data_IF_769234468001
#
_entry.id   IF_769234468001
#
_cell.length_a   1.000
_cell.length_b   1.000
_cell.length_c   1.000
_cell.angle_alpha   90.00
_cell.angle_beta   90.00
_cell.angle_gamma   90.00
#
_symmetry.space_group_name_H-M   'P 1'
#
loop_
_entity.id
_entity.type
_entity.pdbx_description
1 polymer ?
#
# COMPACT_ATOMS: atom_id res chain seq x y z
N UNK A 1 -11.18 19.68 -19.25
CA UNK A 1 -10.64 19.34 -18.18
C UNK A 1 -10.94 18.97 -16.69
N UNK A 2 -11.24 18.39 -16.09
CA UNK A 2 -11.48 18.65 -14.40
C UNK A 2 -9.83 19.16 -13.95
N UNK A 3 -9.68 19.46 -12.99
CA UNK A 3 -8.72 19.73 -12.05
C UNK A 3 -7.54 18.38 -11.49
N UNK A 4 -8.39 17.48 -11.04
CA UNK A 4 -8.07 16.49 -10.73
C UNK A 4 -7.44 15.41 -11.89
N UNK A 5 -7.97 15.67 -13.14
CA UNK A 5 -7.10 14.93 -14.50
C UNK A 5 -5.90 15.68 -14.60
N UNK A 6 -5.67 17.20 -14.78
CA UNK A 6 -4.58 18.06 -14.95
C UNK A 6 -3.75 17.34 -14.07
N UNK A 7 -3.95 17.68 -12.80
CA UNK A 7 -3.24 17.16 -11.79
C UNK A 7 -2.30 15.64 -12.21
N UNK A 8 -3.53 14.90 -12.39
CA UNK A 8 -2.72 13.83 -12.45
C UNK A 8 -1.84 13.20 -13.69
N UNK A 9 -2.57 14.13 -14.96
CA UNK A 9 -1.68 13.63 -16.17
C UNK A 9 -0.55 14.49 -16.14
N UNK A 10 -0.38 15.48 -14.98
CA UNK A 10 0.98 16.13 -14.90
C UNK A 10 1.79 15.60 -13.98
N UNK A 11 1.24 14.40 -13.19
CA UNK A 11 2.08 13.68 -12.20
C UNK A 11 2.08 14.50 -11.09
N UNK A 12 1.83 15.58 -10.29
CA UNK A 12 1.55 16.73 -9.91
C UNK A 12 1.51 15.74 -8.21
N UNK A 13 0.58 14.70 -8.14
CA UNK A 13 0.12 14.07 -6.51
C UNK A 13 0.29 12.84 -7.19
N UNK A 14 1.36 11.99 -7.20
CA UNK A 14 1.27 10.47 -7.61
C UNK A 14 0.93 10.13 -6.26
N UNK A 15 1.39 10.35 -5.16
CA UNK A 15 1.27 9.91 -3.70
C UNK A 15 -0.37 10.27 -3.26
N UNK A 16 -1.25 10.11 -3.99
CA UNK A 16 -2.55 10.57 -3.46
C UNK A 16 -3.17 9.79 -2.14
N UNK A 17 -4.11 10.49 -1.46
CA UNK A 17 -5.07 9.55 -0.57
C UNK A 17 -6.00 8.73 -1.52
N UNK A 18 -5.70 7.71 -1.15
CA UNK A 18 -6.90 6.77 -1.63
C UNK A 18 -8.04 6.66 -0.88
N UNK A 19 -8.60 6.40 0.18
CA UNK A 19 -9.67 5.88 0.68
C UNK A 19 -9.40 4.42 1.45
N UNK A 20 -10.47 4.25 1.85
CA UNK A 20 -10.32 2.78 2.74
C UNK A 20 -10.66 1.72 2.63
N UNK A 21 -9.74 0.76 2.67
CA UNK A 21 -9.87 -0.63 1.58
C UNK A 21 -10.90 -1.17 2.07
N UNK A 22 -11.76 -1.73 0.75
CA UNK A 22 -13.05 -2.68 0.95
C UNK A 22 -12.68 -3.79 1.21
N UNK A 23 -13.86 -4.35 2.41
CA UNK A 23 -13.25 -6.10 2.26
C UNK A 23 -12.69 -6.93 1.71
N UNK A 24 -11.88 -7.78 1.96
CA UNK A 24 -11.79 -8.79 1.34
C UNK A 24 -10.41 -8.53 -0.29
N UNK A 25 -10.52 -7.26 -0.06
CA UNK A 25 -8.97 -6.72 -0.83
C UNK A 25 -7.80 -7.90 -0.74
N UNK A 26 -7.46 -7.67 -2.00
CA UNK A 26 -6.13 -8.91 -1.75
C UNK A 26 -4.88 -7.84 -1.76
N UNK A 27 -3.68 -7.38 -0.96
CA UNK A 27 -2.99 -6.71 -0.99
C UNK A 27 -2.32 -6.58 -1.87
N UNK A 28 -2.05 -7.97 -2.63
CA UNK A 28 -1.06 -8.24 -4.03
C UNK A 28 -1.90 -7.08 -4.88
N UNK A 29 -2.93 -6.79 -5.30
CA UNK A 29 -3.71 -6.02 -6.14
C UNK A 29 -3.57 -4.51 -5.85
N UNK A 30 -2.85 -4.03 -4.96
CA UNK A 30 -2.86 -2.70 -4.38
C UNK A 30 -1.34 -2.33 -5.01
N UNK A 31 -1.31 -1.74 -6.34
CA UNK A 31 -0.37 -1.08 -6.91
C UNK A 31 -0.21 -0.37 -7.07
N UNK A 32 -0.68 0.94 -7.02
CA UNK A 32 -1.17 2.70 -7.55
C UNK A 32 -0.74 2.90 -5.91
N UNK A 33 0.51 3.83 -6.67
CA UNK A 33 1.02 4.65 -5.59
C UNK A 33 -0.14 5.30 -4.74
N UNK A 34 0.13 5.90 -3.22
CA UNK A 34 -0.40 6.35 -2.42
C UNK A 34 -0.97 6.03 -1.16
N UNK A 35 -1.71 6.63 -0.54
CA UNK A 35 -1.99 6.73 0.78
C UNK A 35 -3.08 6.02 0.69
N UNK A 36 -3.51 4.26 1.53
CA UNK A 36 -4.90 3.72 1.51
C UNK A 36 -4.63 3.49 3.33
N UNK A 37 -5.85 3.31 3.75
CA UNK A 37 -6.86 3.06 5.05
C UNK A 37 -7.36 1.67 4.89
N UNK A 38 -6.47 0.81 6.18
CA UNK A 38 -7.23 -0.34 6.43
C UNK A 38 -7.39 -0.66 7.44
N UNK A 39 -8.54 -1.37 7.86
CA UNK A 39 -9.25 -1.80 9.17
C UNK A 39 -9.19 -3.05 9.90
N UNK A 40 -9.47 -3.21 10.72
CA UNK A 40 -9.10 -4.59 11.59
C UNK A 40 -10.77 -5.46 11.42
N UNK A 41 -11.77 -4.26 10.81
CA UNK A 41 -12.83 -4.99 10.89
C UNK A 41 -13.48 -5.34 9.59
N UNK A 42 -12.33 -5.92 8.43
CA UNK A 42 -12.35 -6.48 6.97
C UNK A 42 -11.34 -7.42 6.83
N UNK A 43 -11.75 -8.15 6.46
CA UNK A 43 -10.84 -9.20 5.92
C UNK A 43 -9.88 -9.36 4.74
N UNK A 44 -8.70 -9.13 4.67
CA UNK A 44 -7.68 -8.97 4.01
C UNK A 44 -6.68 -9.99 3.68
N UNK A 45 -6.92 -10.12 2.05
CA UNK A 45 -5.56 -11.41 1.46
C UNK A 45 -4.27 -10.48 1.71
N UNK A 46 -3.34 -11.54 1.49
CA UNK A 46 -1.89 -11.33 1.84
C UNK A 46 -1.68 -9.81 2.19
N UNK A 47 -1.97 -9.45 3.86
CA UNK A 47 -1.74 -8.20 4.52
C UNK A 47 -1.30 -8.91 5.75
N UNK A 48 -0.65 -7.55 5.91
CA UNK A 48 0.89 -7.88 7.23
C UNK A 48 0.27 -8.27 8.29
N UNK A 49 -1.21 -7.65 8.53
CA UNK A 49 -1.67 -7.99 10.30
C UNK A 49 -3.28 -7.50 9.83
N UNK A 50 -4.02 -7.92 10.98
CA UNK A 50 -5.55 -7.66 11.09
C UNK A 50 -5.65 -6.45 11.83
N UNK A 51 -4.95 -5.44 11.91
CA UNK A 51 -5.11 -4.07 13.02
C UNK A 51 -5.56 -2.89 12.15
N UNK A 52 -5.85 -1.89 12.74
CA UNK A 52 -5.89 -0.41 12.06
C UNK A 52 -4.82 0.37 11.81
N UNK A 53 -4.82 0.64 10.79
CA UNK A 53 -3.52 1.18 9.83
C UNK A 53 -3.89 2.19 8.25
N UNK A 54 -2.42 2.37 8.34
CA UNK A 54 -2.61 2.95 6.42
C UNK A 54 -1.27 2.60 6.42
N UNK A 55 -1.43 1.69 4.81
CA UNK A 55 -0.91 1.51 3.49
C UNK A 55 0.20 2.66 2.45
N UNK A 56 0.91 2.88 2.94
CA UNK A 56 1.74 3.55 1.80
C UNK A 56 2.18 2.35 0.53
N UNK A 57 1.91 2.64 -0.60
CA UNK A 57 2.97 2.37 -1.92
C UNK A 57 2.83 3.39 -2.94
N UNK A 58 4.73 2.74 -3.00
CA UNK A 58 5.70 3.37 -3.60
C UNK A 58 5.40 2.24 -5.66
N UNK A 59 4.87 3.01 -5.86
CA UNK A 59 5.01 2.21 -7.60
C UNK A 59 6.09 3.05 -8.67
N UNK A 60 7.66 2.35 -8.85
CA UNK A 60 8.63 3.04 -9.93
C UNK A 60 8.61 2.25 -10.30
N UNK A 61 7.22 1.98 -11.54
CA UNK A 61 7.56 1.20 -12.52
C UNK A 61 8.44 0.17 -13.16
N UNK A 62 7.66 -1.02 -11.97
CA UNK A 62 8.29 -2.13 -12.07
C UNK A 62 8.73 -2.82 -11.15
N UNK A 63 9.36 -1.45 -10.08
CA UNK A 63 9.46 -2.12 -8.72
C UNK A 63 8.07 -1.19 -7.52
N UNK A 64 7.96 -2.05 -6.60
CA UNK A 64 6.93 -1.72 -5.86
C UNK A 64 7.01 -1.97 -4.63
N UNK A 65 6.68 -0.93 -3.61
CA UNK A 65 7.33 -1.10 -2.03
C UNK A 65 5.43 -0.90 -1.20
N UNK A 66 5.15 -1.41 -0.40
CA UNK A 66 4.14 -1.43 0.70
C UNK A 66 4.81 -1.50 1.70
N UNK A 67 4.23 -0.09 2.08
CA UNK A 67 4.61 -0.04 4.17
C UNK A 67 3.14 0.09 4.78
N UNK A 68 3.10 -0.77 5.56
CA UNK A 68 1.93 -0.95 6.18
C UNK A 68 2.26 -0.06 7.51
N UNK A 69 1.83 0.60 8.61
CA UNK A 69 1.68 1.59 9.66
C UNK A 69 0.57 1.32 10.25
N UNK A 70 0.51 0.71 11.59
CA UNK A 70 -0.11 0.69 12.43
C UNK A 70 -0.60 1.59 13.31
N UNK A 71 -2.35 1.95 13.51
CA UNK A 71 -2.55 3.13 14.27
C UNK A 71 -2.28 2.96 16.12
N UNK A 72 -2.78 1.88 15.61
CA UNK A 72 -3.19 1.31 17.29
C UNK A 72 -1.50 1.36 18.02
N UNK A 73 -0.52 0.72 17.43
CA UNK A 73 0.68 0.87 17.87
C UNK A 73 1.64 1.33 16.63
N UNK A 74 1.71 2.77 17.01
CA UNK A 74 2.57 3.27 16.09
C UNK A 74 4.53 2.90 15.84
N UNK A 75 4.48 1.80 16.73
CA UNK A 75 6.25 0.99 16.91
C UNK A 75 6.24 0.23 15.71
N UNK A 76 4.64 -0.32 15.57
CA UNK A 76 4.78 -1.41 14.19
C UNK A 76 4.97 -0.80 12.47
N UNK A 77 5.72 -1.08 12.03
CA UNK A 77 5.38 -0.70 10.75
C UNK A 77 6.11 -1.65 9.87
N UNK A 78 5.46 -2.19 9.32
CA UNK A 78 5.68 -3.56 8.25
C UNK A 78 5.88 -3.74 6.80
N UNK A 79 6.50 -3.89 6.12
CA UNK A 79 6.79 -3.55 4.62
C UNK A 79 7.41 -5.13 3.74
N UNK A 80 7.35 -4.44 2.57
CA UNK A 80 7.10 -5.61 1.32
C UNK A 80 7.79 -5.09 -0.04
N UNK A 81 8.17 -5.63 -0.40
CA UNK A 81 8.89 -5.38 -2.10
C UNK A 81 8.06 -6.16 -3.03
N UNK A 82 7.71 -5.67 -3.84
CA UNK A 82 7.36 -6.62 -5.64
C UNK A 82 8.42 -6.24 -6.68
N UNK A 83 8.71 -7.27 -7.10
CA UNK A 83 9.35 -6.77 -8.58
C UNK A 83 8.25 -7.59 -9.52
N UNK A 84 8.19 -6.82 -11.13
CA UNK A 84 7.77 -7.60 -12.17
C UNK A 84 8.63 -8.64 -12.65
N UNK A 85 8.40 -9.65 -12.98
CA UNK A 85 8.83 -10.77 -13.23
C UNK A 85 7.76 -11.20 -14.36
N UNK A 86 8.57 -11.64 -15.73
CA UNK A 86 7.22 -11.93 -16.69
C UNK A 86 6.20 -11.58 -16.77
N UNK A 87 5.69 -10.52 -16.11
CA UNK A 87 4.69 -9.30 -16.30
C UNK A 87 3.85 -9.47 -14.98
N UNK A 88 4.10 -10.48 -14.35
CA UNK A 88 3.43 -10.60 -12.67
C UNK A 88 4.46 -9.78 -11.69
N UNK A 89 3.94 -9.60 -10.44
CA UNK A 89 4.48 -9.10 -9.60
C UNK A 89 4.74 -10.17 -8.53
N UNK A 90 6.41 -10.51 -8.09
CA UNK A 90 6.63 -11.07 -7.50
C UNK A 90 6.37 -10.84 -5.99
N UNK A 91 6.28 -11.02 -4.85
CA UNK A 91 6.27 -10.14 -3.40
C UNK A 91 7.44 -10.97 -2.45
N UNK A 92 8.46 -10.32 -1.62
CA UNK A 92 8.76 -10.41 -0.67
C UNK A 92 8.07 -11.02 0.82
N UNK A 93 8.31 -11.50 1.56
CA UNK A 93 7.05 -11.75 2.65
C UNK A 93 7.64 -10.50 3.48
N UNK A 94 6.41 -10.16 4.35
CA UNK A 94 6.41 -9.34 5.06
C UNK A 94 7.55 -8.83 6.09
N UNK A 95 7.65 -7.70 6.39
CA UNK A 95 8.98 -8.06 7.36
C UNK A 95 8.78 -6.46 8.29
N UNK A 96 9.40 -6.69 9.55
CA UNK A 96 8.74 -5.40 10.48
C UNK A 96 9.69 -5.13 10.48
N UNK A 97 9.72 -3.42 10.66
CA UNK A 97 10.92 -2.64 11.14
C UNK A 97 11.08 -2.80 12.71
N UNK A 98 12.50 -3.37 12.57
CA UNK A 98 12.38 -3.60 13.92
C UNK A 98 12.87 -2.08 14.91
N UNK A 99 11.97 -1.52 15.80
CA UNK A 99 12.18 -0.17 16.92
C UNK A 99 12.53 -0.64 18.39
N UNK A 100 13.94 -0.37 18.67
CA UNK A 100 14.56 -0.15 19.80
C UNK A 100 13.95 0.49 20.83
#
# INVERSE_FOLDING_TARGET
MLLEELFTNLKLFPFMRRGILEQNTDFNNITESGIYTYTSLASFTNSPDNDYGILLVFNGSGYLIQEARQVVNTLIIKYRAGVVVDGNFQWTDWKQIQTT
#
